data_IF_734686611357
#
_entry.id   IF_734686611357
#
_cell.length_a   1.000
_cell.length_b   1.000
_cell.length_c   1.000
_cell.angle_alpha   90.00
_cell.angle_beta   90.00
_cell.angle_gamma   90.00
#
_symmetry.space_group_name_H-M   'P 1'
#
loop_
_entity.id
_entity.type
_entity.pdbx_description
1 polymer ?
#
# COMPACT_ATOMS: atom_id res chain seq x y z
N UNK A 1 -1.48 18.70 18.25
CA UNK A 1 -1.53 17.42 17.40
C UNK A 1 -0.14 16.41 17.73
N UNK A 2 0.07 15.65 18.73
CA UNK A 2 1.23 14.94 18.03
C UNK A 2 1.74 14.42 17.35
N UNK A 3 3.24 14.99 16.54
CA UNK A 3 3.78 14.72 15.32
C UNK A 3 4.61 13.37 15.94
N UNK A 4 3.91 11.98 16.40
CA UNK A 4 5.12 11.13 16.51
C UNK A 4 5.48 10.45 14.62
N UNK A 5 6.51 10.99 14.72
CA UNK A 5 7.21 10.36 12.96
C UNK A 5 6.91 8.49 13.20
N UNK A 6 6.11 8.75 12.13
CA UNK A 6 5.75 7.33 11.92
C UNK A 6 6.90 6.53 11.31
N UNK A 7 7.07 5.18 12.22
CA UNK A 7 8.21 4.55 11.75
C UNK A 7 8.35 3.74 10.36
N UNK A 8 8.53 4.13 9.39
CA UNK A 8 7.91 3.94 8.27
C UNK A 8 8.84 2.65 7.60
N UNK A 9 10.43 2.94 8.09
CA UNK A 9 11.17 2.18 7.69
C UNK A 9 12.10 0.98 8.91
N UNK A 10 11.03 0.64 9.58
CA UNK A 10 11.31 -0.32 10.64
C UNK A 10 12.55 -0.46 11.28
N UNK A 11 13.05 0.55 12.24
CA UNK A 11 13.87 0.91 12.86
C UNK A 11 14.94 1.13 12.05
N UNK A 12 15.38 1.22 10.86
CA UNK A 12 15.83 1.46 9.69
C UNK A 12 16.05 3.39 10.25
N UNK A 13 17.33 4.09 10.17
CA UNK A 13 17.74 5.40 10.08
C UNK A 13 17.40 5.24 8.48
N UNK A 14 16.50 6.77 8.31
CA UNK A 14 15.84 7.37 7.42
C UNK A 14 17.67 7.78 6.05
N UNK A 15 18.62 7.66 6.69
CA UNK A 15 19.77 8.12 6.05
C UNK A 15 20.42 7.00 5.23
N UNK A 16 20.79 5.56 5.89
CA UNK A 16 20.47 4.43 5.50
C UNK A 16 19.90 4.01 4.38
N UNK A 17 18.63 4.56 3.98
CA UNK A 17 17.71 4.07 3.50
C UNK A 17 17.88 5.56 2.16
N UNK A 18 18.35 6.52 2.08
CA UNK A 18 18.13 7.17 1.21
C UNK A 18 19.76 6.67 0.52
N UNK A 19 20.95 6.86 1.38
CA UNK A 19 21.96 6.31 0.50
C UNK A 19 22.08 5.14 0.21
N UNK A 20 21.76 3.69 0.51
CA UNK A 20 21.65 2.63 0.12
C UNK A 20 20.56 1.98 -1.10
N UNK A 21 19.42 2.37 -0.80
CA UNK A 21 18.41 1.64 -1.41
C UNK A 21 17.35 2.73 -2.76
N UNK A 22 17.22 3.86 -1.97
CA UNK A 22 16.32 4.77 -2.79
C UNK A 22 16.74 4.73 -4.24
N UNK A 23 15.56 4.49 -5.21
CA UNK A 23 16.26 4.27 -6.78
C UNK A 23 17.21 3.36 -6.81
N UNK A 24 17.84 2.65 -6.04
CA UNK A 24 19.05 1.44 -6.44
C UNK A 24 18.64 1.25 -6.25
N UNK A 25 18.10 -0.20 -5.72
CA UNK A 25 17.33 -1.53 -5.70
C UNK A 25 16.23 -1.70 -4.70
N UNK A 26 15.66 -2.60 -5.24
CA UNK A 26 14.31 -3.12 -4.00
C UNK A 26 14.85 -3.69 -2.72
N UNK A 27 13.88 -2.64 -1.79
CA UNK A 27 13.99 -3.42 -0.42
C UNK A 27 12.53 -4.32 0.27
N UNK A 28 12.67 -5.46 0.71
CA UNK A 28 11.84 -5.60 2.11
C UNK A 28 11.83 -5.25 3.11
N UNK A 29 11.80 -4.08 3.81
CA UNK A 29 11.38 -4.02 4.87
C UNK A 29 10.48 -5.17 5.83
N UNK A 30 11.10 -5.79 6.89
CA UNK A 30 10.10 -6.51 7.26
C UNK A 30 9.28 -6.10 8.53
N UNK A 31 8.74 -6.20 9.02
CA UNK A 31 7.82 -5.68 10.64
C UNK A 31 7.73 -4.01 10.51
N UNK A 32 7.80 -3.40 8.95
CA UNK A 32 7.49 -1.88 9.12
C UNK A 32 6.66 -1.34 10.25
N UNK A 33 5.74 -2.08 10.40
CA UNK A 33 4.88 -1.51 11.48
C UNK A 33 4.57 -2.48 11.91
N UNK A 34 4.61 -2.31 14.05
CA UNK A 34 4.47 -4.05 14.35
C UNK A 34 2.47 -3.58 14.56
N UNK A 35 2.26 -4.74 14.67
CA UNK A 35 0.50 -5.03 14.53
C UNK A 35 -0.36 -4.16 13.51
N UNK A 36 0.15 -4.34 12.15
CA UNK A 36 -0.51 -3.52 11.31
C UNK A 36 -1.93 -4.12 11.12
N UNK A 37 -2.78 -3.21 11.54
CA UNK A 37 -4.09 -2.83 10.84
C UNK A 37 -4.66 -2.18 9.91
N UNK A 38 -5.36 -2.47 9.08
CA UNK A 38 -5.69 -2.40 7.34
C UNK A 38 -6.94 -0.91 8.34
N UNK A 39 -6.88 0.46 7.49
CA UNK A 39 -7.26 1.51 7.72
C UNK A 39 -9.00 1.29 7.40
N UNK A 40 -9.10 0.38 6.45
CA UNK A 40 -10.46 0.13 5.26
C UNK A 40 -10.59 -1.51 5.07
N UNK A 41 -11.59 -1.50 5.99
CA UNK A 41 -12.06 -2.83 5.69
C UNK A 41 -12.50 -3.22 4.07
N UNK A 42 -12.81 -4.66 4.01
CA UNK A 42 -12.94 -5.76 2.27
C UNK A 42 -13.81 -4.99 2.12
N UNK A 43 -15.13 -5.53 2.34
CA UNK A 43 -16.50 -4.64 1.85
C UNK A 43 -16.53 -3.49 2.00
N UNK A 44 -16.01 -2.23 2.68
CA UNK A 44 -15.68 -0.75 2.73
C UNK A 44 -14.99 -0.60 1.43
N UNK A 45 -13.72 -1.10 0.81
CA UNK A 45 -13.59 -0.68 -0.35
C UNK A 45 -14.36 -1.68 -1.41
N UNK A 46 -14.73 -2.62 -1.81
CA UNK A 46 -15.57 -2.94 -2.33
C UNK A 46 -16.55 -1.80 -2.59
N UNK A 47 -17.19 -1.49 -1.50
CA UNK A 47 -18.22 -0.20 -1.57
C UNK A 47 -17.61 0.71 -2.72
N UNK A 48 -16.31 1.31 -2.21
CA UNK A 48 -15.92 2.53 -2.70
C UNK A 48 -15.33 2.07 -4.38
N UNK A 49 -15.62 0.73 -4.52
CA UNK A 49 -15.51 0.53 -5.93
C UNK A 49 -16.52 0.92 -7.29
N UNK A 50 -17.79 0.75 -6.59
CA UNK A 50 -18.97 1.28 -7.01
C UNK A 50 -19.29 2.81 -7.69
N UNK A 51 -18.50 3.40 -7.07
CA UNK A 51 -18.09 5.07 -7.36
C UNK A 51 -17.84 5.56 -8.31
N UNK A 52 -18.04 6.49 -9.26
CA UNK A 52 -18.23 6.77 -10.93
C UNK A 52 -16.55 7.92 -10.80
N UNK A 53 -16.10 8.57 -9.52
CA UNK A 53 -15.18 9.16 -9.30
C UNK A 53 -14.16 8.74 -8.98
N UNK A 54 -13.96 6.98 -8.72
CA UNK A 54 -12.82 6.29 -7.95
C UNK A 54 -12.32 5.37 -9.14
N UNK A 55 -10.90 5.82 -9.65
CA UNK A 55 -10.71 4.60 -10.76
C UNK A 55 -10.72 3.25 -9.92
N UNK A 56 -10.94 1.93 -10.29
CA UNK A 56 -10.98 0.62 -9.80
C UNK A 56 -10.67 -0.37 -11.03
N UNK A 57 -9.74 -1.59 -11.00
CA UNK A 57 -9.91 -2.85 -11.85
C UNK A 57 -9.69 -4.05 -10.88
N UNK A 58 -10.52 -4.83 -11.73
CA UNK A 58 -10.20 -6.01 -11.32
C UNK A 58 -9.37 -6.85 -12.00
N UNK A 59 -8.48 -7.87 -11.63
CA UNK A 59 -7.51 -8.44 -12.44
C UNK A 59 -7.97 -10.33 -12.43
N UNK A 60 -8.34 -10.67 -13.14
CA UNK A 60 -9.02 -12.37 -12.97
C UNK A 60 -8.14 -12.87 -13.57
N UNK A 61 -7.92 -14.33 -12.92
CA UNK A 61 -7.28 -15.61 -13.59
C UNK A 61 -5.73 -15.52 -13.52
N UNK A 62 -4.93 -16.93 -14.28
CA UNK A 62 -4.40 -16.89 -14.79
C UNK A 62 -3.81 -16.35 -16.24
N UNK A 63 -5.11 -15.50 -16.88
CA UNK A 63 -4.80 -15.06 -18.26
C UNK A 63 -4.77 -13.57 -18.20
N UNK A 64 -4.49 -13.13 -16.62
CA UNK A 64 -4.72 -11.59 -16.55
C UNK A 64 -5.94 -10.88 -17.12
N UNK A 65 -7.02 -11.40 -16.95
CA UNK A 65 -8.27 -10.36 -17.39
C UNK A 65 -8.17 -9.61 -16.86
N UNK A 66 -8.45 -7.98 -17.38
CA UNK A 66 -8.69 -6.71 -16.66
C UNK A 66 -10.24 -6.47 -17.21
N UNK A 67 -10.97 -5.79 -15.94
CA UNK A 67 -12.52 -5.11 -16.20
C UNK A 67 -11.52 -4.13 -15.38
N UNK A 68 -12.62 -3.05 -16.21
CA UNK A 68 -12.54 -1.93 -15.56
C UNK A 68 -13.28 -0.98 -14.87
N UNK A 69 -13.80 -0.55 -13.70
CA UNK A 69 -14.85 0.17 -12.58
C UNK A 69 -15.58 1.22 -13.41
N UNK A 70 -16.64 1.20 -12.91
CA UNK A 70 -17.04 1.04 -11.63
C UNK A 70 -18.23 -0.26 -11.89
N UNK A 71 -17.85 -1.06 -10.94
CA UNK A 71 -18.45 -2.66 -10.40
C UNK A 71 -20.27 -2.60 -10.31
#
# INVERSE_FOLDING_TARGET
MSNQALNLLGNMPAERFFRDYKQKEPLLIRKAWEDFKSSIAGNDLAGLSLEDEVEFRLVLGPNHVVEFGPF
#
